data_IF_196818048538
#
_entry.id   IF_196818048538
#
_cell.length_a   1.000
_cell.length_b   1.000
_cell.length_c   1.000
_cell.angle_alpha   90.00
_cell.angle_beta   90.00
_cell.angle_gamma   90.00
#
_symmetry.space_group_name_H-M   'P 1'
#
loop_
_entity.id
_entity.type
_entity.pdbx_description
1 polymer ?
#
# COMPACT_ATOMS: atom_id res chain seq x y z
N UNK A 1 -22.79 -1.21 -25.47
CA UNK A 1 -22.54 -2.13 -24.40
C UNK A 1 -21.13 -3.03 -24.11
N UNK A 2 -21.16 -4.14 -25.04
CA UNK A 2 -20.53 -5.04 -25.06
C UNK A 2 -19.16 -4.18 -25.89
N UNK A 3 -19.04 -4.08 -26.11
CA UNK A 3 -17.74 -3.14 -27.03
C UNK A 3 -17.13 -2.10 -26.00
N UNK A 4 -17.97 -1.40 -25.17
CA UNK A 4 -17.38 -0.35 -23.80
C UNK A 4 -17.07 -0.94 -22.66
N UNK A 5 -17.50 -1.90 -22.36
CA UNK A 5 -17.32 -3.14 -21.39
C UNK A 5 -16.27 -4.02 -21.57
N UNK A 6 -15.55 -4.12 -22.64
CA UNK A 6 -14.41 -4.66 -23.14
C UNK A 6 -13.06 -4.42 -22.88
N UNK A 7 -12.73 -3.10 -22.36
CA UNK A 7 -11.36 -3.11 -21.64
C UNK A 7 -11.82 -3.09 -20.43
N UNK A 8 -13.13 -3.18 -19.59
CA UNK A 8 -13.08 -3.84 -18.27
C UNK A 8 -12.92 -4.92 -18.01
N UNK A 9 -13.52 -6.15 -18.94
CA UNK A 9 -13.58 -7.25 -18.89
C UNK A 9 -12.42 -8.23 -19.31
N UNK A 10 -11.33 -7.68 -20.24
CA UNK A 10 -10.42 -7.76 -20.66
C UNK A 10 -9.42 -7.82 -19.40
N UNK A 11 -9.52 -6.48 -18.32
CA UNK A 11 -8.78 -6.04 -17.48
C UNK A 11 -8.96 -6.98 -16.13
N UNK A 12 -10.58 -7.70 -15.82
CA UNK A 12 -10.71 -8.55 -15.11
C UNK A 12 -10.71 -9.76 -15.28
N UNK A 13 -10.29 -10.50 -16.32
CA UNK A 13 -9.20 -11.77 -17.14
C UNK A 13 -7.79 -11.32 -17.01
N UNK A 14 -7.55 -10.72 -17.25
CA UNK A 14 -5.72 -10.62 -17.22
C UNK A 14 -5.12 -10.29 -15.94
N UNK A 15 -6.03 -9.42 -15.52
CA UNK A 15 -5.17 -9.48 -13.81
C UNK A 15 -5.98 -9.36 -12.99
N UNK A 16 -6.11 -10.73 -12.09
CA UNK A 16 -6.77 -11.54 -10.97
C UNK A 16 -6.81 -10.58 -9.73
N UNK A 17 -7.71 -9.91 -9.09
CA UNK A 17 -7.44 -9.41 -8.08
C UNK A 17 -7.56 -7.66 -7.87
N UNK A 18 -6.64 -7.37 -8.82
CA UNK A 18 -6.71 -6.23 -9.32
C UNK A 18 -7.91 -5.16 -8.76
N UNK A 19 -9.29 -5.75 -9.42
CA UNK A 19 -9.98 -4.53 -9.62
C UNK A 19 -10.89 -4.76 -8.73
N UNK A 20 -10.84 -5.97 -7.73
CA UNK A 20 -11.75 -6.63 -6.55
C UNK A 20 -12.29 -4.97 -5.90
N UNK A 21 -11.68 -4.74 -5.51
CA UNK A 21 -11.41 -3.47 -4.12
C UNK A 21 -12.21 -2.33 -4.96
N UNK A 22 -12.43 -2.33 -6.62
CA UNK A 22 -12.88 -1.38 -7.79
C UNK A 22 -14.51 -1.90 -7.81
N UNK A 23 -14.47 -3.11 -7.90
CA UNK A 23 -15.65 -3.53 -8.26
C UNK A 23 -16.55 -4.18 -7.53
N UNK A 24 -16.12 -4.10 -6.10
CA UNK A 24 -16.81 -4.48 -4.96
C UNK A 24 -18.44 -3.56 -4.91
N UNK A 25 -19.25 -3.83 -4.56
CA UNK A 25 -20.50 -2.98 -5.01
C UNK A 25 -21.09 -3.08 -3.20
N UNK A 26 -21.26 -1.65 -2.79
CA UNK A 26 -21.77 -1.07 -1.60
C UNK A 26 -23.16 -2.20 -1.39
N UNK A 27 -23.23 -2.49 -0.10
CA UNK A 27 -24.58 -2.89 0.06
C UNK A 27 -25.86 -2.39 -0.25
N UNK A 28 -27.03 -2.46 -0.92
CA UNK A 28 -27.90 -1.99 -1.29
C UNK A 28 -28.95 -0.78 0.04
N UNK A 29 -28.80 -1.24 1.34
CA UNK A 29 -29.18 -0.02 2.25
C UNK A 29 -28.27 1.22 1.93
N UNK A 30 -26.96 0.32 2.12
CA UNK A 30 -25.64 1.51 2.76
C UNK A 30 -25.96 2.57 0.80
N UNK A 31 -26.30 2.12 -0.08
CA UNK A 31 -26.19 2.55 -1.54
C UNK A 31 -27.22 3.53 -1.49
N UNK A 32 -28.93 3.49 -0.61
CA UNK A 32 -29.82 4.13 -0.90
C UNK A 32 -29.59 5.43 -0.22
N UNK A 33 -28.79 5.22 1.26
CA UNK A 33 -28.28 6.45 2.09
C UNK A 33 -27.12 7.42 1.37
N UNK A 34 -26.45 6.37 0.59
CA UNK A 34 -25.41 7.33 -0.46
C UNK A 34 -25.90 8.18 -1.53
N UNK A 35 -27.49 7.28 -2.19
CA UNK A 35 -28.30 8.36 -2.91
C UNK A 35 -28.31 9.45 -2.73
N UNK A 36 -29.43 9.99 -1.26
CA UNK A 36 -29.27 11.37 -0.54
C UNK A 36 -27.98 11.78 -0.41
N UNK A 37 -27.18 11.15 0.54
CA UNK A 37 -25.97 11.89 0.63
C UNK A 37 -24.75 10.72 0.70
N UNK A 38 -23.63 10.82 -0.08
CA UNK A 38 -23.08 11.91 -0.90
C UNK A 38 -23.66 12.56 -1.97
N UNK A 39 -24.42 11.83 -2.63
CA UNK A 39 -24.54 11.60 -4.48
C UNK A 39 -25.33 13.45 -4.37
N UNK A 40 -26.75 13.20 -4.04
CA UNK A 40 -27.74 14.18 -4.31
C UNK A 40 -27.09 15.39 -3.76
N UNK A 41 -26.65 15.72 -2.55
CA UNK A 41 -26.95 16.57 -1.59
C UNK A 41 -25.49 17.03 -2.20
N UNK A 42 -24.69 16.47 -2.12
CA UNK A 42 -23.37 17.06 -1.98
C UNK A 42 -22.07 17.04 -3.47
N UNK A 43 -22.46 15.93 -4.15
CA UNK A 43 -21.59 15.89 -5.15
C UNK A 43 -22.22 16.59 -6.57
N UNK A 44 -23.79 16.07 -6.62
CA UNK A 44 -24.40 16.96 -7.99
C UNK A 44 -23.87 18.25 -8.12
N UNK A 45 -24.30 19.47 -6.80
CA UNK A 45 -24.06 20.76 -6.90
C UNK A 45 -22.56 20.86 -7.32
N UNK A 46 -21.75 20.49 -7.02
CA UNK A 46 -20.24 20.37 -7.03
C UNK A 46 -20.13 20.21 -8.63
N UNK A 47 -20.41 19.07 -9.08
CA UNK A 47 -20.20 18.80 -10.75
C UNK A 47 -21.52 19.71 -11.54
N UNK A 48 -22.41 19.97 -11.10
CA UNK A 48 -23.07 21.11 -11.88
C UNK A 48 -22.54 22.09 -11.73
N UNK A 49 -21.66 22.88 -10.68
CA UNK A 49 -20.90 24.38 -11.16
C UNK A 49 -21.59 24.78 -9.58
N UNK A 50 -22.19 24.41 -9.26
CA UNK A 50 -22.60 25.25 -8.11
C UNK A 50 -21.85 25.48 -6.59
N UNK A 51 -21.23 24.40 -6.56
CA UNK A 51 -20.33 24.68 -5.31
C UNK A 51 -19.00 23.55 -6.02
N UNK A 52 -18.68 24.48 -6.64
CA UNK A 52 -16.68 23.94 -7.50
C UNK A 52 -15.90 23.94 -6.54
N UNK A 53 -15.46 22.54 -6.34
CA UNK A 53 -14.44 22.34 -6.27
C UNK A 53 -13.01 22.65 -6.72
N UNK A 54 -12.15 23.57 -5.54
CA UNK A 54 -11.01 24.15 -6.57
C UNK A 54 -10.15 22.75 -6.82
N UNK A 55 -10.15 21.74 -6.37
CA UNK A 55 -9.31 20.25 -6.55
C UNK A 55 -10.17 19.64 -6.80
N UNK A 56 -10.01 18.34 -7.11
CA UNK A 56 -11.32 17.31 -7.18
C UNK A 56 -11.10 16.33 -5.91
N UNK A 57 -10.13 16.48 -5.11
CA UNK A 57 -9.93 15.77 -3.92
C UNK A 57 -9.78 16.24 -2.66
N UNK A 58 -10.23 17.56 -2.70
CA UNK A 58 -9.97 18.91 -1.56
C UNK A 58 -11.40 19.26 -1.48
N UNK A 59 -11.82 19.59 -0.02
CA UNK A 59 -13.13 20.10 0.58
C UNK A 59 -13.00 21.37 0.87
N UNK A 60 -12.87 22.22 -0.43
CA UNK A 60 -12.59 23.58 -0.51
C UNK A 60 -13.61 24.33 -2.07
N UNK A 61 -14.74 24.62 -1.46
CA UNK A 61 -15.54 25.32 -1.99
C UNK A 61 -16.26 26.48 -2.37
N UNK A 62 -15.07 27.31 -3.06
CA UNK A 62 -15.25 29.04 -3.00
C UNK A 62 -16.37 29.12 -4.08
N UNK A 63 -17.91 29.02 -3.86
CA UNK A 63 -19.22 29.44 -3.85
C UNK A 63 -19.50 31.06 -3.97
N UNK A 64 -19.74 31.81 -5.20
CA UNK A 64 -20.02 33.03 -4.83
C UNK A 64 -21.22 33.55 -4.55
N UNK A 65 -22.16 32.30 -4.09
CA UNK A 65 -23.25 31.97 -4.03
C UNK A 65 -23.67 31.36 -2.68
N UNK A 66 -23.23 31.35 -1.43
CA UNK A 66 -23.50 30.63 -0.27
C UNK A 66 -24.95 30.12 0.05
N UNK A 67 -25.61 29.10 0.03
CA UNK A 67 -27.11 28.73 0.11
C UNK A 67 -27.23 28.52 -1.19
N UNK A 68 -26.98 28.47 -2.31
CA UNK A 68 -27.60 28.18 -3.79
C UNK A 68 -27.31 26.12 -3.81
N UNK A 69 -26.56 25.67 -2.96
CA UNK A 69 -26.45 24.49 -2.86
C UNK A 69 -28.37 23.53 -3.24
N UNK A 70 -28.88 24.06 -1.61
CA UNK A 70 -29.84 23.14 -1.35
C UNK A 70 -30.90 23.63 -2.41
N UNK A 71 -31.24 25.10 -3.43
CA UNK A 71 -32.04 24.81 -4.46
C UNK A 71 -31.80 24.15 -5.73
N UNK A 72 -30.33 23.89 -5.97
CA UNK A 72 -30.22 23.27 -6.85
C UNK A 72 -30.26 21.63 -6.56
N UNK A 73 -30.11 21.04 -5.33
CA UNK A 73 -30.52 20.01 -5.12
C UNK A 73 -31.81 19.70 -5.48
N UNK A 74 -32.38 20.33 -4.95
CA UNK A 74 -34.08 20.21 -4.91
C UNK A 74 -34.95 20.55 -6.70
N UNK A 75 -33.90 21.40 -7.29
CA UNK A 75 -34.34 21.83 -8.65
C UNK A 75 -33.84 20.40 -9.66
N UNK A 76 -32.46 20.15 -9.70
CA UNK A 76 -32.04 18.36 -9.88
C UNK A 76 -32.95 17.52 -9.90
N UNK A 77 -33.56 17.25 -8.33
CA UNK A 77 -34.52 16.15 -8.12
C UNK A 77 -35.84 16.19 -8.63
N UNK A 78 -36.29 17.80 -9.13
CA UNK A 78 -37.20 17.46 -9.42
C UNK A 78 -37.35 16.88 -11.16
N UNK A 79 -35.86 17.50 -11.68
CA UNK A 79 -36.40 17.53 -12.91
C UNK A 79 -35.85 16.26 -13.09
N UNK A 80 -35.22 15.09 -12.61
CA UNK A 80 -34.93 13.87 -12.50
C UNK A 80 -36.29 13.23 -12.40
N UNK A 81 -36.60 13.38 -11.21
CA UNK A 81 -37.93 12.72 -10.56
C UNK A 81 -38.58 12.62 -12.05
N UNK A 82 -39.20 13.91 -12.42
CA UNK A 82 -40.48 14.63 -13.31
C UNK A 82 -40.28 13.60 -15.17
N UNK A 83 -38.57 13.62 -15.56
CA UNK A 83 -38.32 13.40 -16.52
C UNK A 83 -38.76 11.74 -16.15
N UNK A 84 -38.37 10.82 -15.64
CA UNK A 84 -38.43 9.40 -15.14
C UNK A 84 -40.02 9.16 -14.96
N UNK A 85 -40.99 9.74 -14.36
CA UNK A 85 -42.37 10.05 -14.31
C UNK A 85 -43.07 9.58 -16.08
N UNK A 86 -42.30 10.75 -16.45
CA UNK A 86 -43.23 11.23 -17.91
C UNK A 86 -42.72 9.96 -18.85
N UNK A 87 -41.76 9.62 -19.09
CA UNK A 87 -40.64 9.03 -19.72
C UNK A 87 -41.50 7.23 -19.56
N UNK A 88 -41.87 6.65 -18.15
CA UNK A 88 -42.22 5.45 -17.42
C UNK A 88 -43.98 5.44 -18.02
N UNK A 89 -44.42 6.63 -17.88
CA UNK A 89 -45.84 6.97 -18.20
C UNK A 89 -45.84 6.54 -18.92
N UNK A 90 -45.33 7.39 -20.29
CA UNK A 90 -44.92 6.95 -21.76
C UNK A 90 -44.63 5.33 -22.22
N UNK A 91 -44.10 4.64 -21.76
CA UNK A 91 -43.89 3.10 -21.97
C UNK A 91 -45.06 2.26 -21.55
N UNK A 92 -45.59 2.85 -20.42
CA UNK A 92 -46.95 2.05 -19.90
C UNK A 92 -47.92 2.31 -20.76
N UNK A 93 -48.15 3.50 -21.41
CA UNK A 93 -49.18 3.86 -22.46
C UNK A 93 -48.77 2.84 -23.61
N UNK A 94 -47.78 3.12 -23.92
CA UNK A 94 -47.30 2.21 -25.10
C UNK A 94 -48.02 1.16 -25.13
N UNK A 95 -47.49 0.21 -23.56
CA UNK A 95 -47.34 -1.19 -24.12
C UNK A 95 -49.01 -1.31 -23.53
N UNK A 96 -49.95 -0.58 -22.96
CA UNK A 96 -51.22 -0.61 -22.87
C UNK A 96 -51.89 -0.42 -24.37
N UNK A 97 -51.22 -0.09 -25.28
CA UNK A 97 -51.62 0.13 -26.44
C UNK A 97 -51.12 -1.10 -27.45
N UNK A 98 -50.65 -2.41 -26.76
CA UNK A 98 -50.15 -2.98 -27.51
C UNK A 98 -48.83 -2.83 -28.39
N UNK A 99 -48.08 -2.07 -27.94
CA UNK A 99 -47.21 -1.11 -29.12
C UNK A 99 -45.56 -1.16 -28.38
N UNK A 100 -44.77 -1.69 -28.47
CA UNK A 100 -43.40 -1.95 -28.15
C UNK A 100 -42.85 -0.78 -28.31
N UNK A 101 -42.27 -0.13 -27.20
CA UNK A 101 -41.53 1.11 -27.09
C UNK A 101 -40.26 1.18 -27.46
N UNK A 102 -40.19 1.90 -28.56
CA UNK A 102 -39.07 2.54 -29.09
C UNK A 102 -37.55 3.20 -28.63
N UNK A 103 -36.92 3.13 -28.21
CA UNK A 103 -35.43 3.46 -27.09
C UNK A 103 -35.53 5.02 -28.38
N UNK A 104 -35.22 5.98 -27.52
CA UNK A 104 -35.43 7.63 -28.05
C UNK A 104 -34.31 8.18 -27.42
N UNK A 105 -33.58 9.22 -28.17
CA UNK A 105 -32.43 9.94 -27.33
C UNK A 105 -32.70 10.26 -25.67
N UNK A 106 -33.83 10.90 -25.75
CA UNK A 106 -34.43 10.95 -24.17
C UNK A 106 -34.50 10.13 -23.23
N UNK A 107 -34.94 8.77 -23.49
CA UNK A 107 -34.74 7.41 -22.47
C UNK A 107 -33.32 6.90 -22.25
N UNK A 108 -32.25 7.13 -23.67
CA UNK A 108 -30.87 6.79 -23.25
C UNK A 108 -30.32 7.77 -21.69
N UNK A 109 -30.54 9.35 -22.33
CA UNK A 109 -30.58 10.56 -21.58
C UNK A 109 -30.43 10.29 -19.74
N UNK A 110 -31.95 10.15 -19.45
CA UNK A 110 -32.30 9.63 -18.26
C UNK A 110 -32.08 8.72 -18.13
N UNK A 111 -31.74 7.66 -18.61
CA UNK A 111 -30.97 6.40 -18.14
C UNK A 111 -29.77 6.71 -17.77
N UNK A 112 -29.13 7.01 -18.68
CA UNK A 112 -27.60 7.21 -18.14
C UNK A 112 -27.42 8.43 -16.84
N UNK A 113 -28.40 9.51 -16.65
CA UNK A 113 -27.97 10.32 -15.46
C UNK A 113 -28.24 9.41 -14.30
N UNK A 114 -29.64 8.40 -14.12
CA UNK A 114 -29.68 7.40 -12.89
C UNK A 114 -29.18 6.47 -13.04
N UNK A 115 -28.42 6.11 -14.08
CA UNK A 115 -27.35 4.28 -14.40
C UNK A 115 -25.92 5.47 -13.43
N UNK A 116 -26.15 6.39 -13.94
CA UNK A 116 -24.28 6.97 -13.40
C UNK A 116 -25.05 7.42 -12.03
N UNK A 117 -25.87 7.51 -11.30
CA UNK A 117 -26.62 7.93 -9.35
C UNK A 117 -26.58 7.05 -9.21
N UNK A 118 -26.81 5.44 -9.80
CA UNK A 118 -26.95 4.30 -9.41
C UNK A 118 -25.27 3.77 -9.08
N UNK A 119 -24.33 3.75 -10.18
CA UNK A 119 -23.15 3.34 -10.22
C UNK A 119 -22.10 4.10 -9.30
N UNK A 120 -22.59 5.39 -8.46
CA UNK A 120 -21.71 6.05 -7.97
C UNK A 120 -21.92 5.49 -6.73
N UNK A 121 -23.39 5.52 -5.67
CA UNK A 121 -23.44 5.31 -4.99
C UNK A 121 -23.57 4.00 -5.05
N UNK A 122 -23.41 2.41 -5.54
CA UNK A 122 -23.07 1.48 -5.39
C UNK A 122 -21.44 1.36 -5.33
N UNK A 123 -20.70 2.28 -5.66
CA UNK A 123 -18.96 2.07 -5.93
C UNK A 123 -18.96 2.26 -4.25
N UNK A 124 -18.04 0.99 -3.78
CA UNK A 124 -17.44 1.00 -2.15
C UNK A 124 -16.42 1.76 -2.37
N UNK A 125 -15.68 2.29 -3.52
CA UNK A 125 -14.27 3.17 -3.43
C UNK A 125 -14.65 4.85 -3.36
N UNK A 126 -14.14 5.09 -2.40
CA UNK A 126 -14.67 6.79 -2.35
C UNK A 126 -14.91 7.69 -3.32
N UNK A 127 -16.36 7.73 -3.10
CA UNK A 127 -17.58 8.27 -3.75
C UNK A 127 -17.12 10.10 -3.99
N UNK A 128 -16.32 10.29 -4.93
CA UNK A 128 -15.80 11.61 -5.91
C UNK A 128 -16.85 12.30 -6.50
N UNK A 129 -17.05 13.59 -6.58
CA UNK A 129 -18.12 14.31 -7.54
C UNK A 129 -17.40 13.80 -8.77
N UNK A 130 -16.46 14.07 -9.30
CA UNK A 130 -15.60 13.96 -10.47
C UNK A 130 -16.29 12.40 -11.37
N UNK A 131 -16.55 11.34 -10.51
CA UNK A 131 -17.05 10.39 -10.84
C UNK A 131 -18.75 10.96 -11.52
N UNK A 132 -19.05 11.59 -11.13
CA UNK A 132 -20.41 12.23 -11.44
C UNK A 132 -20.92 13.63 -12.97
N UNK A 133 -19.33 13.25 -13.58
CA UNK A 133 -19.20 14.24 -14.56
C UNK A 133 -20.15 13.83 -15.68
N UNK A 134 -20.18 12.42 -16.25
CA UNK A 134 -21.38 12.09 -17.20
C UNK A 134 -22.82 12.39 -16.89
N UNK A 135 -23.33 12.89 -15.89
CA UNK A 135 -24.23 13.82 -15.21
C UNK A 135 -24.22 14.88 -15.96
N UNK A 136 -23.51 16.36 -15.74
CA UNK A 136 -23.13 17.22 -15.65
C UNK A 136 -23.65 16.93 -17.48
N UNK A 137 -23.43 16.26 -18.15
CA UNK A 137 -23.27 16.14 -19.56
C UNK A 137 -24.38 16.16 -19.81
N UNK A 138 -25.45 15.11 -19.99
CA UNK A 138 -26.58 14.49 -19.98
C UNK A 138 -27.56 15.39 -19.36
N UNK A 139 -27.76 15.80 -18.28
CA UNK A 139 -28.55 17.24 -17.53
C UNK A 139 -29.20 18.27 -18.58
N UNK A 140 -28.42 18.46 -19.10
CA UNK A 140 -28.80 19.65 -19.89
C UNK A 140 -29.97 19.09 -20.90
N UNK A 141 -29.85 17.58 -21.57
CA UNK A 141 -30.29 17.04 -22.40
C UNK A 141 -31.71 16.34 -21.42
N UNK A 142 -31.86 15.96 -20.72
CA UNK A 142 -32.94 15.99 -19.54
C UNK A 142 -33.28 16.91 -19.37
N UNK A 143 -33.64 18.22 -18.86
CA UNK A 143 -33.92 19.33 -18.97
C UNK A 143 -34.27 19.54 -20.27
N UNK A 144 -33.90 19.68 -21.32
CA UNK A 144 -34.34 19.63 -22.63
C UNK A 144 -35.80 18.93 -23.18
N UNK A 145 -35.87 17.59 -22.88
CA UNK A 145 -36.57 16.50 -22.53
C UNK A 145 -37.99 17.01 -21.90
N UNK A 146 -37.75 17.29 -20.75
CA UNK A 146 -38.90 18.14 -19.84
C UNK A 146 -39.59 19.29 -20.38
N UNK A 147 -39.07 20.13 -21.00
CA UNK A 147 -39.04 21.44 -21.31
C UNK A 147 -39.90 21.19 -22.43
N UNK A 148 -39.71 20.54 -23.42
CA UNK A 148 -40.58 19.90 -24.81
C UNK A 148 -41.82 19.46 -24.32
N UNK A 149 -42.02 18.75 -23.32
CA UNK A 149 -42.88 18.45 -22.76
C UNK A 149 -44.05 18.96 -21.92
N UNK A 150 -43.53 20.05 -21.61
CA UNK A 150 -44.62 21.00 -20.66
C UNK A 150 -45.35 22.15 -21.38
N UNK A 151 -45.83 22.30 -20.86
CA UNK A 151 -47.08 23.39 -21.39
C UNK A 151 -46.37 25.08 -21.64
N UNK A 152 -46.86 25.86 -22.15
CA UNK A 152 -46.51 27.22 -22.40
C UNK A 152 -45.98 28.10 -21.55
N UNK A 153 -47.03 27.93 -20.16
CA UNK A 153 -46.89 28.35 -19.19
C UNK A 153 -46.17 27.94 -18.07
N UNK A 154 -45.56 26.81 -18.61
CA UNK A 154 -44.68 25.93 -17.57
C UNK A 154 -43.45 26.35 -18.21
N UNK A 155 -43.24 26.53 -19.34
CA UNK A 155 -42.15 27.00 -20.23
C UNK A 155 -41.18 28.09 -19.30
N UNK A 156 -41.97 29.41 -19.42
CA UNK A 156 -41.16 30.21 -19.02
C UNK A 156 -40.51 29.99 -17.79
N UNK A 157 -41.20 29.94 -16.77
CA UNK A 157 -40.22 29.58 -15.01
C UNK A 157 -39.16 28.15 -15.31
N UNK A 158 -39.32 27.36 -16.54
CA UNK A 158 -38.16 26.28 -16.40
C UNK A 158 -37.09 27.44 -16.92
N UNK A 159 -37.05 27.73 -18.02
CA UNK A 159 -36.40 28.88 -19.15
C UNK A 159 -35.35 29.50 -17.84
N UNK A 160 -36.75 30.03 -17.11
CA UNK A 160 -35.67 31.48 -16.00
C UNK A 160 -34.71 30.70 -15.15
N UNK A 161 -35.42 29.34 -14.96
CA UNK A 161 -34.00 28.67 -14.06
C UNK A 161 -33.16 28.39 -14.51
N UNK A 162 -32.84 27.44 -16.11
CA UNK A 162 -31.76 27.26 -16.77
C UNK A 162 -31.20 28.40 -16.96
N UNK A 163 -31.47 29.64 -17.07
CA UNK A 163 -31.01 31.16 -17.45
C UNK A 163 -30.03 31.18 -16.41
N UNK A 164 -30.88 30.86 -14.64
CA UNK A 164 -30.50 31.15 -13.64
C UNK A 164 -29.13 30.40 -13.35
N UNK A 165 -29.60 29.41 -13.75
CA UNK A 165 -28.21 28.24 -13.56
C UNK A 165 -27.07 28.75 -14.19
N UNK A 166 -27.08 28.82 -15.27
CA UNK A 166 -26.04 28.98 -16.18
C UNK A 166 -25.68 30.29 -15.97
N UNK A 167 -26.13 31.12 -15.31
CA UNK A 167 -25.72 33.17 -14.37
C UNK A 167 -24.56 32.44 -13.42
N UNK A 168 -24.90 31.50 -12.37
CA UNK A 168 -24.29 31.01 -11.58
C UNK A 168 -23.28 30.08 -11.94
N UNK A 169 -23.24 29.34 -12.99
CA UNK A 169 -22.36 28.61 -13.36
C UNK A 169 -21.45 29.72 -13.90
N UNK A 170 -21.32 30.70 -14.42
CA UNK A 170 -20.45 31.67 -14.74
C UNK A 170 -19.86 32.15 -13.57
N UNK A 171 -20.57 32.75 -13.11
CA UNK A 171 -20.19 33.47 -11.87
C UNK A 171 -18.73 32.43 -11.12
N UNK A 172 -19.76 31.71 -10.86
CA UNK A 172 -18.51 30.63 -9.76
C UNK A 172 -17.56 30.11 -10.41
N UNK A 173 -17.36 29.64 -11.58
CA UNK A 173 -16.50 29.77 -12.54
C UNK A 173 -14.89 30.66 -12.46
N UNK A 174 -15.93 32.41 -12.84
CA UNK A 174 -14.91 33.37 -12.07
C UNK A 174 -14.30 32.94 -11.06
N UNK A 175 -15.20 32.93 -9.97
CA UNK A 175 -14.85 33.08 -8.78
C UNK A 175 -13.40 31.64 -8.38
N UNK A 176 -14.07 30.52 -9.12
CA UNK A 176 -12.81 29.65 -9.50
C UNK A 176 -11.45 29.83 -10.00
N UNK A 177 -11.71 30.99 -10.66
CA UNK A 177 -10.90 31.20 -11.73
C UNK A 177 -10.04 32.33 -10.88
N UNK A 178 -10.41 33.40 -10.12
CA UNK A 178 -9.46 33.85 -9.52
C UNK A 178 -9.36 33.31 -8.19
N UNK A 179 -9.56 32.29 -7.54
CA UNK A 179 -9.20 31.61 -6.62
C UNK A 179 -7.62 30.74 -7.24
N UNK A 180 -7.55 30.72 -8.10
CA UNK A 180 -6.63 29.44 -9.32
C UNK A 180 -5.57 30.85 -8.65
N UNK A 181 -5.79 32.14 -9.75
CA UNK A 181 -4.78 33.15 -9.60
C UNK A 181 -4.11 33.63 -8.40
N UNK A 182 -4.74 33.33 -7.19
CA UNK A 182 -4.03 33.82 -6.16
C UNK A 182 -2.90 32.97 -5.80
N UNK A 183 -1.57 34.07 -6.25
CA UNK A 183 -0.09 33.50 -6.07
C UNK A 183 0.43 32.61 -5.14
N UNK A 184 -0.54 32.26 -3.78
CA UNK A 184 -0.14 31.09 -2.96
C UNK A 184 -1.17 30.21 -2.93
N UNK A 185 -2.11 29.68 -3.79
CA UNK A 185 -3.13 28.77 -3.92
C UNK A 185 -2.69 27.46 -4.22
N UNK A 186 -1.63 27.27 -4.93
CA UNK A 186 -1.11 25.93 -5.11
C UNK A 186 -0.40 25.39 -3.57
N UNK A 187 0.29 26.21 -2.74
CA UNK A 187 1.43 26.02 -1.65
C UNK A 187 0.00 25.56 -0.90
N UNK A 188 -0.77 26.86 -0.55
CA UNK A 188 -1.69 26.31 0.65
C UNK A 188 -2.92 25.46 0.16
N UNK A 189 -3.63 25.10 -0.50
CA UNK A 189 -4.69 24.29 -0.62
C UNK A 189 -4.25 23.18 -0.99
N UNK A 190 -3.78 22.88 -1.78
CA UNK A 190 -3.64 21.30 -2.36
C UNK A 190 -2.35 20.84 -1.83
N UNK A 191 -2.14 21.78 -0.80
CA UNK A 191 -0.35 21.59 -0.26
C UNK A 191 0.62 20.93 -1.09
N UNK A 192 0.86 21.72 -2.07
CA UNK A 192 1.55 20.97 -3.25
C UNK A 192 2.96 22.42 -3.25
N UNK A 193 4.05 22.21 -2.22
CA UNK A 193 4.96 23.54 -2.45
C UNK A 193 6.08 22.95 -3.57
N UNK A 194 6.29 24.27 -3.84
CA UNK A 194 7.64 23.92 -4.96
C UNK A 194 8.38 22.88 -4.56
N UNK A 195 9.02 22.23 -5.64
CA UNK A 195 10.00 21.02 -4.94
C UNK A 195 10.74 21.40 -6.02
N UNK A 196 11.10 22.60 -6.70
CA UNK A 196 12.38 22.91 -7.78
C UNK A 196 13.55 22.75 -6.40
N UNK A 197 13.33 23.62 -5.57
CA UNK A 197 14.50 23.82 -4.27
C UNK A 197 15.12 22.38 -4.20
N UNK A 198 13.83 21.25 -3.62
CA UNK A 198 14.65 19.37 -3.40
C UNK A 198 14.90 19.20 -4.72
N UNK A 199 14.45 18.94 -5.78
CA UNK A 199 15.18 18.66 -7.25
C UNK A 199 16.42 19.22 -6.99
N UNK A 200 16.88 20.47 -7.13
CA UNK A 200 18.26 21.44 -7.07
C UNK A 200 19.13 20.27 -6.00
N UNK A 201 18.65 20.17 -4.99
CA UNK A 201 19.56 19.86 -3.20
C UNK A 201 19.62 17.85 -4.12
N UNK A 202 18.51 17.64 -4.42
CA UNK A 202 18.83 16.14 -4.88
C UNK A 202 19.93 15.99 -5.95
N UNK A 203 19.84 16.36 -6.91
CA UNK A 203 20.75 16.23 -8.00
C UNK A 203 22.54 16.84 -7.61
N UNK A 204 22.68 18.07 -6.99
CA UNK A 204 23.53 18.27 -6.01
C UNK A 204 24.37 17.06 -5.10
N UNK A 205 23.19 16.15 -4.58
CA UNK A 205 23.89 15.61 -3.49
C UNK A 205 23.83 13.72 -4.27
N UNK A 206 23.55 13.76 -5.77
CA UNK A 206 23.62 12.71 -6.94
C UNK A 206 22.74 11.99 -6.60
N UNK A 207 21.69 12.20 -6.10
CA UNK A 207 20.37 11.05 -6.27
C UNK A 207 19.46 11.32 -7.13
N UNK A 208 19.67 10.06 -7.99
CA UNK A 208 18.95 9.51 -8.91
C UNK A 208 17.45 8.66 -8.97
N UNK A 209 17.22 8.46 -7.73
CA UNK A 209 16.10 7.74 -7.29
C UNK A 209 15.85 7.61 -5.75
N UNK A 210 13.92 7.71 -5.53
CA UNK A 210 13.70 7.99 -4.78
C UNK A 210 12.37 7.38 -4.37
N UNK A 211 11.99 7.52 -2.74
CA UNK A 211 10.65 6.89 -2.29
C UNK A 211 9.92 7.92 -1.89
N UNK A 212 8.84 8.12 -2.04
CA UNK A 212 7.75 9.16 -1.98
C UNK A 212 6.49 8.53 -1.74
N UNK A 213 5.54 9.60 -1.84
CA UNK A 213 3.88 9.20 -1.83
C UNK A 213 3.57 9.93 -2.75
N UNK A 214 2.35 9.05 -3.23
CA UNK A 214 2.28 9.47 -5.04
C UNK A 214 2.06 10.87 -5.61
N UNK A 215 1.48 12.09 -5.00
CA UNK A 215 1.91 13.45 -5.21
C UNK A 215 3.02 13.70 -5.38
N UNK A 216 3.73 13.17 -4.47
CA UNK A 216 5.13 14.15 -4.72
C UNK A 216 6.29 13.26 -5.81
N UNK A 217 5.56 11.95 -6.01
CA UNK A 217 6.58 10.74 -6.92
C UNK A 217 6.66 11.46 -8.31
N UNK A 218 5.18 11.89 -8.94
CA UNK A 218 4.66 12.16 -9.86
C UNK A 218 5.66 13.72 -10.59
N UNK A 219 5.53 14.42 -9.22
CA UNK A 219 6.16 16.13 -9.24
C UNK A 219 7.63 15.93 -9.25
N UNK A 220 8.32 15.37 -8.74
CA UNK A 220 9.78 15.36 -8.58
C UNK A 220 10.20 14.46 -10.03
N UNK A 221 9.64 13.34 -10.43
CA UNK A 221 9.99 12.96 -11.77
C UNK A 221 9.68 13.75 -13.18
N UNK A 222 8.57 14.37 -13.35
CA UNK A 222 8.14 15.50 -13.98
C UNK A 222 9.26 16.37 -14.34
N UNK A 223 9.48 17.32 -12.93
CA UNK A 223 10.19 18.40 -12.95
C UNK A 223 11.82 18.39 -13.14
N UNK A 224 11.96 16.91 -12.51
CA UNK A 224 13.51 16.58 -12.86
C UNK A 224 13.63 16.23 -13.99
N UNK A 225 12.49 16.32 -15.28
CA UNK A 225 13.11 15.73 -16.82
C UNK A 225 13.43 13.89 -16.69
N UNK A 226 12.85 13.50 -15.84
CA UNK A 226 13.10 11.92 -14.96
C UNK A 226 14.48 11.71 -14.93
N UNK A 227 15.64 13.03 -14.96
CA UNK A 227 16.27 12.43 -13.86
C UNK A 227 16.83 12.63 -12.96
N UNK A 228 15.51 12.35 -12.18
CA UNK A 228 15.28 11.76 -10.96
C UNK A 228 14.23 11.25 -10.98
N UNK A 229 14.52 9.82 -10.81
CA UNK A 229 12.98 8.61 -10.80
C UNK A 229 12.42 8.54 -9.24
N UNK A 230 11.19 8.80 -9.26
CA UNK A 230 10.89 8.15 -7.76
C UNK A 230 9.34 7.28 -7.64
N UNK A 231 9.43 6.58 -7.09
CA UNK A 231 8.11 5.20 -6.88
C UNK A 231 7.69 5.47 -5.20
N UNK A 232 6.33 5.28 -5.57
CA UNK A 232 5.35 4.87 -4.36
C UNK A 232 6.33 3.74 -3.20
N UNK A 233 6.07 4.27 -2.08
CA UNK A 233 6.59 2.98 -0.95
C UNK A 233 5.95 1.63 -1.68
N UNK A 234 4.69 1.62 -1.78
CA UNK A 234 3.49 0.53 -2.21
C UNK A 234 2.20 1.67 -2.90
N UNK A 235 1.64 0.52 -3.77
CA UNK A 235 0.70 1.13 -4.70
C UNK A 235 -0.69 1.23 -3.80
N UNK A 236 -0.66 2.61 -3.58
CA UNK A 236 -1.90 2.98 -2.27
C UNK A 236 -3.06 2.22 -2.87
N UNK A 237 -3.31 2.81 -4.21
CA UNK A 237 -4.64 2.81 -4.96
C UNK A 237 -5.21 1.05 -5.19
N UNK A 238 -4.24 0.38 -6.13
CA UNK A 238 -3.99 -0.98 -5.60
C UNK A 238 -3.04 -2.10 -5.11
N UNK A 239 -3.09 -2.43 -4.08
CA UNK A 239 -2.06 -3.25 -3.24
C UNK A 239 -1.88 -3.97 -3.44
N UNK A 240 -2.38 -5.30 -4.41
CA UNK A 240 -2.47 -6.78 -5.39
C UNK A 240 -1.53 -6.12 -6.62
N UNK A 241 -1.09 -5.30 -6.73
CA UNK A 241 -0.39 -4.88 -7.97
C UNK A 241 0.82 -4.40 -7.88
N UNK A 242 1.70 -4.82 -8.73
CA UNK A 242 3.43 -4.52 -8.62
C UNK A 242 3.40 -3.18 -9.13
N UNK A 243 4.83 -2.27 -8.67
CA UNK A 243 4.28 -0.79 -9.13
C UNK A 243 5.37 -1.38 -10.87
N UNK A 244 4.98 0.38 -11.47
CA UNK A 244 5.87 -0.23 -13.08
C UNK A 244 7.42 -0.25 -12.40
N UNK A 245 8.07 0.56 -11.37
CA UNK A 245 9.11 0.21 -11.62
C UNK A 245 9.74 -0.60 -10.30
N UNK A 246 9.08 -1.19 -9.83
CA UNK A 246 9.47 -2.20 -8.51
C UNK A 246 10.79 -2.95 -8.94
N UNK A 247 11.01 -3.54 -9.87
CA UNK A 247 12.59 -4.12 -10.24
C UNK A 247 13.50 -3.22 -9.84
N UNK A 248 13.70 -1.86 -10.79
CA UNK A 248 14.64 -0.97 -11.02
C UNK A 248 14.92 -0.51 -9.39
N UNK A 249 13.97 -0.20 -8.59
CA UNK A 249 13.71 0.03 -7.03
C UNK A 249 14.13 -1.01 -6.00
N UNK A 250 13.79 -2.26 -5.93
CA UNK A 250 14.48 -3.04 -5.02
C UNK A 250 16.16 -3.13 -5.37
N UNK A 251 16.01 -3.27 -6.36
CA UNK A 251 18.03 -3.25 -6.79
C UNK A 251 18.62 -2.04 -6.63
N UNK A 252 17.99 -0.99 -6.59
CA UNK A 252 18.86 0.22 -6.14
C UNK A 252 19.52 0.42 -5.19
N UNK A 253 20.65 0.22 -4.81
CA UNK A 253 21.52 1.39 -3.14
C UNK A 253 21.80 2.58 -4.25
N UNK A 254 21.96 3.73 -3.46
CA UNK A 254 21.07 3.79 -1.82
C UNK A 254 19.27 4.09 -2.05
N UNK A 255 18.95 3.73 -1.06
CA UNK A 255 17.58 3.72 -0.75
C UNK A 255 17.44 5.14 -0.05
N UNK A 256 16.47 6.22 -0.99
CA UNK A 256 16.39 7.34 -0.20
C UNK A 256 14.56 7.68 -0.33
N UNK A 257 14.19 7.87 0.61
CA UNK A 257 12.68 8.53 1.16
C UNK A 257 12.60 9.95 1.41
N UNK A 258 11.47 10.27 0.47
CA UNK A 258 11.27 11.67 0.95
C UNK A 258 9.55 12.28 1.58
N UNK A 259 9.31 12.82 2.71
CA UNK A 259 8.45 12.91 3.29
C UNK A 259 8.37 14.51 3.01
N UNK A 260 6.81 15.03 2.77
CA UNK A 260 6.60 16.51 2.93
C UNK A 260 6.20 16.92 4.76
N UNK A 261 6.80 18.05 5.39
CA UNK A 261 5.59 18.36 6.04
C UNK A 261 4.45 19.11 6.18
N UNK A 262 3.77 19.22 5.07
CA UNK A 262 2.85 20.28 5.03
C UNK A 262 1.68 20.08 5.46
N UNK A 263 1.42 18.49 5.73
CA UNK A 263 -0.14 18.67 6.37
C UNK A 263 0.29 17.63 7.30
N UNK A 264 -0.64 17.69 8.44
CA UNK A 264 -0.87 16.45 9.47
C UNK A 264 -0.23 15.34 9.23
N UNK A 265 -1.38 14.77 8.16
CA UNK A 265 -1.60 13.52 7.76
C UNK A 265 0.13 12.96 7.61
N UNK A 266 0.54 14.02 6.46
CA UNK A 266 2.60 13.91 5.77
C UNK A 266 3.10 13.73 7.40
N UNK A 267 2.95 14.59 8.27
CA UNK A 267 3.79 14.51 9.31
C UNK A 267 3.87 13.35 10.36
N UNK A 268 2.43 13.01 10.09
CA UNK A 268 2.20 12.07 10.99
C UNK A 268 2.79 10.45 10.05
N UNK A 269 2.73 10.33 9.07
CA UNK A 269 3.35 9.93 8.27
C UNK A 269 5.19 9.60 8.44
N UNK A 270 5.73 10.54 8.08
CA UNK A 270 7.23 10.90 8.56
C UNK A 270 7.56 10.28 10.04
N UNK A 271 6.70 10.72 10.82
CA UNK A 271 7.06 10.27 12.28
C UNK A 271 6.91 9.06 12.58
N UNK A 272 5.70 8.27 11.93
CA UNK A 272 5.98 7.07 12.25
C UNK A 272 6.74 5.71 11.81
N UNK A 273 7.33 6.87 9.85
CA UNK A 273 8.68 6.25 9.78
C UNK A 273 10.37 6.32 10.60
N UNK A 274 10.50 7.33 11.59
CA UNK A 274 11.39 7.67 12.23
C UNK A 274 11.54 6.70 13.01
N UNK A 275 10.19 6.65 13.98
CA UNK A 275 9.94 6.02 15.36
C UNK A 275 10.15 3.93 14.62
N UNK A 276 9.73 3.80 13.46
CA UNK A 276 9.99 2.73 13.25
C UNK A 276 12.03 2.12 12.64
N UNK A 277 12.45 3.53 12.03
CA UNK A 277 13.95 3.85 11.69
C UNK A 277 14.57 3.57 13.36
N UNK A 278 14.03 4.22 14.43
CA UNK A 278 14.52 3.97 16.05
C UNK A 278 14.56 2.34 16.50
N UNK A 279 13.12 2.10 16.12
CA UNK A 279 12.81 0.76 16.39
C UNK A 279 13.45 -0.54 15.95
N UNK A 280 14.18 -0.33 14.97
CA UNK A 280 14.85 -0.98 14.20
C UNK A 280 16.37 -1.07 14.45
N UNK A 281 16.73 0.16 15.07
CA UNK A 281 18.19 0.48 15.41
C UNK A 281 19.23 0.92 14.07
N UNK A 282 18.25 1.41 13.21
CA UNK A 282 18.37 1.86 11.45
C UNK A 282 18.79 3.24 11.97
N UNK A 283 20.34 3.63 11.29
CA UNK A 283 20.41 5.14 11.15
C UNK A 283 20.63 5.18 10.07
N UNK A 284 20.73 6.73 9.58
CA UNK A 284 20.25 7.72 8.62
C UNK A 284 21.12 8.49 8.46
N UNK A 285 21.50 9.19 7.42
CA UNK A 285 21.33 10.58 7.16
C UNK A 285 20.38 11.19 6.30
N UNK A 286 20.28 12.22 6.46
CA UNK A 286 19.24 13.11 5.93
C UNK A 286 19.27 14.43 5.85
N UNK A 287 18.78 15.13 5.20
CA UNK A 287 18.42 16.53 5.19
C UNK A 287 17.62 17.39 4.88
N UNK A 288 16.66 18.68 5.40
CA UNK A 288 15.73 18.67 5.10
C UNK A 288 15.74 20.24 3.87
N UNK A 289 14.95 20.65 3.03
CA UNK A 289 14.72 21.40 2.14
C UNK A 289 13.65 21.79 1.96
N UNK A 290 13.47 23.12 2.50
CA UNK A 290 12.22 24.08 2.33
C UNK A 290 10.97 22.63 3.36
N UNK A 291 9.63 22.42 2.74
CA UNK A 291 8.87 21.97 3.66
C UNK A 291 9.30 20.18 3.72
N UNK A 292 10.30 19.91 3.18
CA UNK A 292 10.51 18.16 2.56
C UNK A 292 11.76 17.62 3.69
N UNK A 293 11.74 16.78 4.30
CA UNK A 293 12.38 15.64 4.72
C UNK A 293 13.04 14.80 4.29
N UNK A 294 14.27 14.62 3.67
CA UNK A 294 14.85 13.50 2.72
C UNK A 294 15.90 12.57 3.89
N UNK A 295 15.65 11.45 3.99
CA UNK A 295 16.23 10.25 4.52
C UNK A 295 17.11 9.54 3.44
N UNK A 296 18.28 9.21 3.70
CA UNK A 296 19.46 8.58 2.52
C UNK A 296 20.60 7.70 3.71
N UNK A 297 21.03 7.23 2.83
CA UNK A 297 22.40 6.78 3.67
C UNK A 297 22.15 5.69 4.67
N UNK A 298 20.94 4.70 4.73
CA UNK A 298 20.59 4.00 5.97
C UNK A 298 21.70 2.84 6.02
N UNK A 299 22.14 2.59 7.21
CA UNK A 299 23.21 1.71 8.24
C UNK A 299 22.37 1.21 9.47
N UNK A 300 22.47 -0.23 9.36
CA UNK A 300 22.72 -0.84 10.90
C UNK A 300 23.13 -0.32 11.65
N UNK A 301 22.96 0.25 12.57
CA UNK A 301 24.03 0.28 14.11
C UNK A 301 24.29 -1.12 13.95
N UNK A 302 25.96 -1.02 13.88
CA UNK A 302 26.59 -2.78 13.89
C UNK A 302 26.15 -3.43 15.44
N UNK A 303 25.15 -3.90 15.65
CA UNK A 303 25.36 -4.79 17.24
C UNK A 303 26.77 -5.03 17.19
N UNK A 304 27.21 -4.89 18.62
CA UNK A 304 28.77 -4.89 18.46
C UNK A 304 28.85 -6.30 18.98
N UNK A 305 29.17 -7.45 18.01
CA UNK A 305 29.77 -8.75 18.03
C UNK A 305 28.28 -9.44 18.28
N UNK A 306 28.70 -10.43 17.53
CA UNK A 306 27.90 -11.84 18.06
C UNK A 306 28.12 -12.15 19.88
N UNK A 307 26.96 -11.65 20.22
CA UNK A 307 27.16 -12.07 22.04
C UNK A 307 27.31 -13.82 22.10
N UNK A 308 28.33 -14.09 22.42
CA UNK A 308 28.33 -15.87 22.50
C UNK A 308 28.24 -15.43 24.05
N UNK A 309 26.68 -16.33 24.29
CA UNK A 309 26.37 -16.67 25.20
C UNK A 309 27.28 -17.45 25.86
N UNK A 310 28.19 -16.91 27.16
CA UNK A 310 28.53 -17.81 27.64
C UNK A 310 28.21 -19.44 28.08
N UNK A 311 29.42 -20.47 27.58
CA UNK A 311 29.19 -21.59 27.92
C UNK A 311 28.56 -22.42 29.06
N UNK A 312 29.38 -21.22 30.34
CA UNK A 312 29.01 -21.54 31.86
C UNK A 312 27.24 -21.03 32.05
N UNK A 313 26.35 -20.74 31.14
CA UNK A 313 24.86 -20.51 31.29
C UNK A 313 24.03 -21.54 30.76
N UNK A 314 24.59 -22.84 29.81
CA UNK A 314 24.04 -23.46 29.73
C UNK A 314 24.05 -24.70 30.08
N UNK A 315 22.81 -25.34 30.70
CA UNK A 315 22.99 -26.64 32.04
C UNK A 315 22.30 -27.69 30.77
N UNK A 316 24.37 -28.29 30.60
CA UNK A 316 23.62 -29.83 29.88
C UNK A 316 23.12 -30.93 30.39
N UNK A 317 21.92 -31.37 30.61
CA UNK A 317 21.77 -32.87 31.13
C UNK A 317 21.94 -33.89 30.01
N UNK A 318 23.23 -34.56 30.38
CA UNK A 318 23.30 -35.80 29.79
C UNK A 318 22.55 -37.34 30.20
N UNK A 319 21.53 -37.39 29.05
CA UNK A 319 20.43 -38.81 29.77
C UNK A 319 21.39 -40.10 29.00
N UNK A 320 21.29 -41.34 30.28
CA UNK A 320 22.25 -42.42 29.50
C UNK A 320 20.42 -42.98 29.36
N UNK A 321 20.90 -43.29 28.11
CA UNK A 321 19.74 -44.20 27.40
C UNK A 321 18.77 -45.39 27.93
N UNK A 322 17.67 -45.02 28.04
CA UNK A 322 16.74 -45.76 28.09
C UNK A 322 15.89 -45.79 26.71
N UNK A 323 16.54 -47.44 25.76
CA UNK A 323 15.83 -47.77 24.75
C UNK A 323 17.10 -47.41 23.42
N UNK A 324 18.43 -47.39 23.67
CA UNK A 324 19.55 -47.16 22.83
C UNK A 324 20.08 -46.34 22.08
N UNK A 325 18.97 -44.92 22.34
CA UNK A 325 19.35 -43.55 21.93
C UNK A 325 20.43 -42.57 22.66
N UNK A 326 21.22 -42.29 22.40
CA UNK A 326 21.81 -41.18 22.67
C UNK A 326 21.15 -39.91 23.01
N UNK A 327 20.92 -39.22 23.64
CA UNK A 327 19.96 -37.93 24.09
C UNK A 327 20.74 -37.15 24.83
N UNK A 328 21.46 -35.58 24.04
CA UNK A 328 21.77 -34.78 25.05
C UNK A 328 20.77 -33.23 24.81
N UNK A 329 20.37 -32.76 26.47
CA UNK A 329 19.25 -31.79 26.51
C UNK A 329 20.48 -30.17 26.59
N UNK A 330 20.01 -29.19 26.24
CA UNK A 330 20.67 -28.16 26.17
C UNK A 330 19.64 -27.33 26.62
N UNK A 331 19.62 -26.80 27.79
CA UNK A 331 18.35 -25.39 28.88
C UNK A 331 18.75 -24.35 28.76
N UNK A 332 18.15 -23.88 28.51
CA UNK A 332 18.52 -21.92 28.33
C UNK A 332 17.80 -21.14 29.88
N UNK A 333 18.36 -21.10 30.54
CA UNK A 333 17.83 -20.02 31.14
C UNK A 333 16.29 -19.12 30.97
N UNK A 334 17.02 -18.56 30.23
CA UNK A 334 15.88 -17.24 29.22
C UNK A 334 15.90 -18.00 27.82
N UNK A 335 14.31 -17.60 27.47
CA UNK A 335 13.88 -18.47 25.92
C UNK A 335 14.77 -17.15 25.36
N UNK A 336 15.60 -17.72 24.24
CA UNK A 336 17.05 -17.00 23.65
C UNK A 336 16.60 -17.35 21.86
N UNK A 337 16.53 -15.86 21.13
CA UNK A 337 16.63 -16.08 19.65
C UNK A 337 17.76 -16.30 18.68
N UNK A 338 17.80 -17.96 18.58
CA UNK A 338 19.60 -18.57 18.40
C UNK A 338 19.56 -18.56 16.82
N UNK A 339 20.78 -18.00 16.23
CA UNK A 339 20.67 -18.07 14.62
C UNK A 339 21.85 -19.01 14.77
N UNK A 340 22.43 -19.45 15.47
CA UNK A 340 23.75 -20.30 15.06
C UNK A 340 24.20 -21.32 15.99
N UNK A 341 24.25 -22.54 16.28
CA UNK A 341 24.87 -23.36 16.74
C UNK A 341 25.69 -23.99 16.48
N UNK A 342 27.26 -23.64 17.63
CA UNK A 342 28.07 -24.47 17.36
C UNK A 342 28.54 -25.96 18.28
N UNK A 343 28.80 -27.07 17.23
CA UNK A 343 28.82 -28.06 17.95
C UNK A 343 30.56 -28.73 18.45
N UNK A 344 31.28 -29.28 18.86
CA UNK A 344 32.51 -29.34 18.87
C UNK A 344 32.69 -30.68 19.43
N UNK A 345 33.21 -31.42 18.71
CA UNK A 345 33.57 -32.72 19.12
C UNK A 345 34.55 -33.42 19.71
N UNK A 346 35.34 -34.34 20.54
CA UNK A 346 36.69 -34.55 20.92
C UNK A 346 37.24 -35.62 19.62
N UNK A 347 38.19 -35.16 18.85
CA UNK A 347 38.90 -36.29 18.40
C UNK A 347 40.22 -36.64 18.35
N UNK A 348 39.55 -38.12 18.59
CA UNK A 348 40.96 -38.60 18.66
C UNK A 348 40.97 -39.65 17.20
N UNK A 349 39.66 -40.47 16.60
CA UNK A 349 39.69 -40.75 15.31
C UNK A 349 37.79 -40.98 15.09
N UNK A 350 37.65 -39.83 14.28
CA UNK A 350 36.11 -39.66 13.69
C UNK A 350 35.76 -39.92 11.90
N UNK A 351 36.14 -41.24 11.48
CA UNK A 351 36.19 -41.87 10.23
C UNK A 351 34.33 -41.31 9.57
N UNK A 352 33.69 -41.16 10.54
CA UNK A 352 32.11 -40.55 10.04
C UNK A 352 31.41 -39.93 11.43
N UNK A 353 31.14 -38.58 11.17
CA UNK A 353 30.39 -37.87 11.42
C UNK A 353 28.92 -38.33 12.29
N UNK A 354 28.34 -38.52 13.59
CA UNK A 354 26.99 -39.03 13.64
C UNK A 354 26.14 -37.72 13.17
N UNK A 355 25.25 -38.78 12.62
CA UNK A 355 24.02 -37.28 12.19
C UNK A 355 22.99 -37.21 13.38
N UNK A 356 22.83 -36.31 13.78
CA UNK A 356 21.72 -35.62 14.89
C UNK A 356 20.74 -34.81 14.28
N UNK A 357 19.67 -35.35 15.25
CA UNK A 357 18.38 -34.74 15.29
C UNK A 357 18.69 -33.84 16.31
N UNK A 358 17.78 -32.26 16.09
CA UNK A 358 17.39 -31.63 16.87
C UNK A 358 15.81 -31.10 16.93
N UNK A 359 15.88 -31.06 18.03
CA UNK A 359 14.11 -30.66 18.55
C UNK A 359 14.01 -29.72 19.16
N UNK A 360 13.48 -28.67 18.78
CA UNK A 360 12.94 -27.21 19.75
C UNK A 360 12.11 -27.75 20.69
N UNK A 361 11.35 -27.35 21.43
CA UNK A 361 10.50 -27.19 22.65
C UNK A 361 9.09 -26.95 21.90
N UNK A 362 8.76 -26.23 21.01
CA UNK A 362 7.83 -26.61 19.78
C UNK A 362 7.16 -27.96 18.89
N UNK A 363 8.27 -28.78 19.76
CA UNK A 363 8.49 -29.86 18.29
C UNK A 363 8.79 -29.99 17.37
N UNK A 364 9.18 -28.73 16.52
CA UNK A 364 10.21 -28.46 15.49
C UNK A 364 11.14 -29.37 15.57
N UNK A 365 11.27 -30.06 14.49
CA UNK A 365 12.51 -31.06 14.28
C UNK A 365 13.67 -31.03 13.12
N UNK A 366 15.04 -30.73 13.21
CA UNK A 366 15.82 -30.40 12.37
C UNK A 366 16.49 -31.78 12.20
N UNK A 367 17.32 -32.00 10.51
CA UNK A 367 18.36 -33.23 10.94
C UNK A 367 19.47 -32.79 10.23
N UNK A 368 20.66 -32.67 10.92
CA UNK A 368 21.91 -32.48 10.85
C UNK A 368 22.67 -33.61 9.72
N UNK A 369 22.38 -33.21 8.57
CA UNK A 369 22.69 -33.67 7.02
C UNK A 369 24.44 -33.45 6.60
N UNK A 370 25.29 -34.44 7.27
CA UNK A 370 26.89 -34.57 6.70
C UNK A 370 26.58 -33.64 5.82
N UNK A 371 27.50 -32.37 5.87
CA UNK A 371 28.47 -31.74 4.69
C UNK A 371 29.46 -31.73 4.75
N UNK A 372 30.27 -32.59 4.00
CA UNK A 372 31.60 -33.15 4.01
C UNK A 372 32.42 -31.21 4.32
N UNK A 373 32.69 -31.91 5.26
CA UNK A 373 34.08 -30.31 5.76
C UNK A 373 35.43 -30.79 5.28
N UNK A 374 35.78 -31.03 4.06
CA UNK A 374 37.35 -30.75 3.51
C UNK A 374 36.65 -29.80 2.78
N UNK A 375 37.45 -28.60 3.57
CA UNK A 375 37.66 -26.95 2.73
C UNK A 375 36.39 -25.91 2.54
N UNK A 376 35.87 -25.57 3.59
CA UNK A 376 35.53 -24.36 3.34
C UNK A 376 36.71 -23.39 4.37
N UNK A 377 37.36 -23.05 3.79
CA UNK A 377 38.15 -21.95 3.78
C UNK A 377 37.73 -20.23 3.18
N UNK A 378 36.96 -20.39 2.38
CA UNK A 378 36.53 -18.63 1.71
C UNK A 378 35.59 -18.17 2.37
N UNK A 379 34.26 -19.09 2.77
CA UNK A 379 33.33 -18.24 3.28
C UNK A 379 32.73 -18.08 4.78
N UNK A 380 33.57 -18.54 5.38
CA UNK A 380 33.25 -18.36 7.13
C UNK A 380 34.19 -17.13 8.00
N UNK A 381 35.25 -16.67 6.40
CA UNK A 381 35.92 -15.43 6.97
C UNK A 381 35.16 -14.16 6.77
N UNK A 382 33.64 -14.61 6.07
CA UNK A 382 33.01 -12.99 6.14
C UNK A 382 32.48 -13.04 7.58
N UNK A 383 32.27 -13.53 8.58
CA UNK A 383 31.45 -13.30 9.92
C UNK A 383 33.06 -13.30 10.97
N UNK A 384 32.81 -11.67 11.03
CA UNK A 384 33.71 -10.92 12.31
C UNK A 384 33.55 -11.28 13.62
N UNK A 385 34.33 -12.12 14.21
CA UNK A 385 34.27 -12.52 15.57
C UNK A 385 34.09 -14.01 16.02
N UNK A 386 33.82 -15.38 15.22
CA UNK A 386 34.29 -16.32 15.41
C UNK A 386 35.85 -16.87 15.71
N UNK A 387 36.18 -17.46 17.15
CA UNK A 387 37.47 -17.67 17.36
C UNK A 387 38.21 -18.16 16.45
N UNK A 388 38.89 -18.21 15.51
CA UNK A 388 39.72 -18.97 15.19
C UNK A 388 40.57 -20.00 16.12
N UNK A 389 39.92 -20.99 16.62
CA UNK A 389 40.35 -22.19 17.73
C UNK A 389 41.41 -23.00 17.19
N UNK A 390 42.07 -23.64 18.37
CA UNK A 390 43.02 -24.48 17.99
C UNK A 390 43.04 -25.83 16.97
N UNK A 391 43.25 -26.09 15.51
CA UNK A 391 43.60 -26.59 14.58
C UNK A 391 43.11 -28.23 15.04
N UNK A 392 43.17 -28.61 16.14
CA UNK A 392 43.20 -30.26 17.10
C UNK A 392 41.52 -30.27 17.05
N UNK A 393 40.43 -29.40 16.75
CA UNK A 393 39.11 -30.04 17.15
C UNK A 393 38.25 -29.77 16.46
N UNK A 394 37.43 -30.88 15.68
CA UNK A 394 36.21 -31.11 14.55
C UNK A 394 35.30 -30.22 15.53
N UNK A 395 34.63 -29.18 14.59
CA UNK A 395 33.34 -28.57 15.15
C UNK A 395 32.47 -28.52 13.71
N UNK A 396 31.24 -28.55 13.85
CA UNK A 396 29.88 -28.50 12.80
C UNK A 396 29.50 -27.24 13.48
N UNK A 397 29.05 -26.21 12.34
CA UNK A 397 28.58 -25.36 12.55
C UNK A 397 26.98 -25.03 12.12
N UNK A 398 26.01 -24.90 12.69
CA UNK A 398 24.44 -25.53 11.89
C UNK A 398 23.66 -24.15 12.37
N UNK A 399 23.58 -23.32 11.53
CA UNK A 399 23.04 -21.87 11.15
C UNK A 399 21.34 -22.31 11.29
N UNK A 400 20.15 -21.73 12.15
CA UNK A 400 18.71 -22.02 12.24
C UNK A 400 18.11 -20.49 12.44
N UNK A 401 16.94 -20.48 11.79
CA UNK A 401 16.64 -19.25 12.32
C UNK A 401 15.27 -19.52 13.49
N UNK A 402 15.90 -19.49 14.35
CA UNK A 402 14.49 -20.16 16.19
C UNK A 402 14.46 -19.34 16.21
N UNK A 403 13.05 -18.62 16.19
CA UNK A 403 12.25 -17.71 17.10
C UNK A 403 12.05 -18.45 18.84
N UNK A 404 13.11 -17.81 19.58
CA UNK A 404 13.13 -18.21 20.74
C UNK A 404 12.76 -19.59 21.66
N UNK A 405 13.85 -20.03 21.69
CA UNK A 405 13.98 -21.62 22.30
C UNK A 405 14.92 -21.69 23.65
N UNK A 406 13.58 -22.20 24.58
CA UNK A 406 14.18 -22.39 26.08
C UNK A 406 15.35 -23.81 26.14
N UNK A 407 14.75 -24.50 25.07
CA UNK A 407 15.68 -26.05 24.86
C UNK A 407 15.71 -26.82 23.68
N UNK A 408 16.84 -27.22 23.76
CA UNK A 408 17.35 -27.80 22.50
C UNK A 408 17.36 -29.23 23.16
N UNK A 409 16.85 -30.17 22.12
CA UNK A 409 17.35 -31.94 22.48
C UNK A 409 17.51 -32.04 21.47
N UNK A 410 18.87 -32.42 21.33
CA UNK A 410 20.17 -33.46 20.06
C UNK A 410 19.75 -35.01 20.44
N UNK A 411 19.42 -35.41 19.30
CA UNK A 411 19.20 -37.04 19.53
C UNK A 411 19.84 -37.75 18.70
N UNK A 412 20.66 -38.56 19.02
CA UNK A 412 21.84 -39.30 17.92
C UNK A 412 21.23 -40.24 17.10
N UNK A 413 21.19 -40.18 15.33
CA UNK A 413 20.03 -41.25 15.04
C UNK A 413 20.94 -42.11 14.28
N UNK A 414 22.02 -42.27 14.83
CA UNK A 414 23.05 -43.62 14.28
C UNK A 414 23.43 -44.34 15.24
N UNK A 415 23.48 -45.42 15.75
CA UNK A 415 24.63 -46.13 16.67
C UNK A 415 26.05 -46.23 16.00
N UNK A 416 26.64 -45.39 16.67
CA UNK A 416 28.34 -45.30 16.47
C UNK A 416 28.54 -47.13 16.58
N UNK A 417 29.53 -47.29 15.66
CA UNK A 417 30.47 -48.48 16.62
C UNK A 417 31.66 -48.24 17.44
N UNK A 418 31.60 -48.76 18.31
CA UNK A 418 32.07 -48.67 19.42
C UNK A 418 33.55 -47.51 19.10
N UNK A 419 33.73 -46.21 19.71
CA UNK A 419 35.22 -45.42 19.40
C UNK A 419 34.06 -44.21 19.00
N UNK A 420 33.08 -43.83 19.14
CA UNK A 420 32.59 -42.36 18.25
C UNK A 420 32.64 -41.04 19.45
N UNK A 421 32.85 -40.01 18.76
CA UNK A 421 33.47 -38.68 19.66
C UNK A 421 32.04 -38.09 20.50
N UNK A 422 31.86 -37.85 21.54
CA UNK A 422 31.06 -37.22 22.46
C UNK A 422 31.09 -35.49 22.42
N UNK A 423 30.05 -35.21 22.02
CA UNK A 423 29.83 -33.51 22.16
C UNK A 423 30.30 -33.09 23.05
N UNK A 424 31.58 -32.86 23.30
CA UNK A 424 32.66 -31.56 23.80
C UNK A 424 32.10 -30.49 24.47
N UNK A 425 31.36 -29.81 23.72
CA UNK A 425 30.70 -28.02 23.89
C UNK A 425 29.13 -28.24 22.67
N UNK A 426 28.74 -27.54 23.26
CA UNK A 426 27.67 -26.81 22.30
C UNK A 426 27.44 -25.33 22.32
N UNK A 427 27.85 -24.56 21.58
CA UNK A 427 28.16 -22.80 21.76
C UNK A 427 27.04 -22.21 21.20
N UNK A 428 25.96 -21.54 21.38
CA UNK A 428 24.51 -20.71 21.28
C UNK A 428 25.38 -19.63 20.98
N UNK A 429 24.65 -19.00 19.68
CA UNK A 429 25.25 -17.99 19.32
C UNK A 429 23.78 -17.21 19.20
N UNK A 430 23.20 -15.97 19.31
CA UNK A 430 22.31 -15.40 19.37
C UNK A 430 22.72 -14.07 18.04
N UNK A 431 21.86 -14.45 17.25
CA UNK A 431 21.55 -13.65 15.88
C UNK A 431 20.49 -12.39 15.55
N UNK A 432 21.69 -11.40 15.43
CA UNK A 432 20.48 -10.10 14.78
C UNK A 432 20.56 -10.67 13.65
N UNK A 433 19.61 -10.76 12.42
CA UNK A 433 19.10 -11.04 10.91
C UNK A 433 20.65 -11.18 10.34
N UNK A 434 20.85 -12.40 9.21
CA UNK A 434 21.75 -12.41 8.16
C UNK A 434 22.00 -10.93 7.65
N UNK A 435 23.47 -10.70 7.23
CA UNK A 435 23.69 -9.93 6.52
C UNK A 435 23.25 -10.96 5.48
N UNK A 436 23.04 -9.99 4.26
CA UNK A 436 22.20 -10.73 2.72
C UNK A 436 23.46 -10.21 2.14
N UNK A 437 23.91 -11.42 1.04
CA UNK A 437 25.25 -11.81 0.87
C UNK A 437 25.97 -10.46 0.06
N UNK A 438 27.12 -9.47 0.08
CA UNK A 438 27.24 -8.65 -1.38
C UNK A 438 28.02 -9.21 -1.87
N UNK A 439 27.33 -8.74 -3.25
CA UNK A 439 26.98 -9.01 -4.28
C UNK A 439 28.04 -8.43 -5.04
#
# INVERSE_FOLDING_TARGET
GLLGSAPLIVALVAVPGAYRTVTESAPLSQALSRLWDPAITNAIPQVLGVSISTYPDIDLHPGAFPGMHMPVVYFFSVVVVLALVLRAWRVLRLLGQKKWPLLELDDVCVAAVVGCLVAFTMAEFGAKPRYLLPVAWYFPLVICTLYSALPWLLRTPVALGIFAFVVLNVANSVKLIQTWMAPDYAERIPHLPDVAPLVAKLRASGITQCHSYWWLVYRITYESDESILCEQQRNQRFPTVALPYEDQFVKSEPAVFIFSNESATRIRQRDKFERALRHHQIGYDGFSEGPFKVFHSFSHQRANGLVRLASEAIDFEHFVSSGGEDVMVASFPDPISLAFVRLSFETSHVEKYPVWRIEGHDGTTWRILHSQVRGIHKDLSLLPGLPTGDESAAFQLVGFDLPRVSRLRFTRLEPGSAGTSDIVSVEAYEGLEREAPRS
#
